data_IF_992467597762
#
_entry.id   IF_992467597762
#
_cell.length_a   1.000
_cell.length_b   1.000
_cell.length_c   1.000
_cell.angle_alpha   90.00
_cell.angle_beta   90.00
_cell.angle_gamma   90.00
#
_symmetry.space_group_name_H-M   'P 1'
#
loop_
_entity.id
_entity.type
_entity.pdbx_description
1 polymer ?
#
# COMPACT_ATOMS: atom_id res chain seq x y z
N UNK A 1 38.40 -0.68 17.85
CA UNK A 1 37.02 -0.47 16.98
C UNK A 1 36.02 -1.12 17.63
N UNK A 2 34.74 -0.41 17.56
CA UNK A 2 33.39 -1.36 18.34
C UNK A 2 32.80 -2.01 17.25
N UNK A 3 32.42 -3.33 16.82
CA UNK A 3 31.96 -3.91 15.75
C UNK A 3 30.33 -3.68 15.46
N UNK A 4 30.39 -2.98 14.67
CA UNK A 4 29.07 -2.50 14.22
C UNK A 4 27.76 -3.42 14.40
N UNK A 5 27.13 -2.78 15.16
CA UNK A 5 25.68 -3.50 15.53
C UNK A 5 24.93 -4.01 14.17
N UNK A 6 24.28 -4.79 14.03
CA UNK A 6 22.94 -5.44 12.90
C UNK A 6 22.70 -4.68 13.25
N UNK A 7 21.66 -4.22 11.34
CA UNK A 7 20.44 -2.87 11.52
C UNK A 7 19.30 -4.21 10.88
N UNK A 8 18.36 -3.29 11.65
CA UNK A 8 16.82 -3.88 11.79
C UNK A 8 15.77 -2.75 11.20
N UNK A 9 14.66 -3.46 10.40
CA UNK A 9 13.78 -2.05 9.81
C UNK A 9 12.54 -3.13 10.59
N UNK A 10 11.91 -2.16 10.77
CA UNK A 10 10.31 -2.29 11.23
C UNK A 10 9.15 -1.68 10.92
N UNK A 11 8.46 -2.53 9.99
CA UNK A 11 7.40 -2.22 9.39
C UNK A 11 5.76 -2.36 10.14
N UNK A 12 5.34 -0.91 10.14
CA UNK A 12 4.21 -1.17 11.25
C UNK A 12 3.00 -0.18 10.28
N UNK A 13 1.40 -0.46 10.22
CA UNK A 13 0.35 0.29 10.27
C UNK A 13 0.50 1.50 11.48
N UNK A 14 0.02 2.28 11.21
CA UNK A 14 -0.50 3.31 12.58
C UNK A 14 -0.83 2.54 13.63
N UNK A 15 -1.67 1.98 13.57
CA UNK A 15 -2.10 1.20 14.82
C UNK A 15 -0.79 -0.24 15.24
N UNK A 16 -0.56 -0.48 14.49
CA UNK A 16 0.57 -1.43 15.33
C UNK A 16 1.85 -0.28 15.62
N UNK A 17 2.05 1.13 15.51
CA UNK A 17 2.88 1.73 15.92
C UNK A 17 3.63 1.78 17.47
N UNK A 18 2.44 1.84 18.62
CA UNK A 18 3.18 0.91 19.91
C UNK A 18 3.59 -0.07 19.83
N UNK A 19 3.15 -1.47 18.88
CA UNK A 19 4.06 -2.45 19.27
C UNK A 19 5.59 -2.51 18.49
N UNK A 20 5.90 -1.63 17.51
CA UNK A 20 6.64 -1.53 16.46
C UNK A 20 7.81 -0.77 17.71
N UNK A 21 7.63 0.47 18.24
CA UNK A 21 7.85 1.49 19.31
C UNK A 21 8.65 0.16 20.25
N UNK A 22 7.71 -0.50 21.35
CA UNK A 22 7.79 -1.70 22.09
C UNK A 22 8.89 -2.30 21.67
N UNK A 23 8.93 -3.50 20.81
CA UNK A 23 9.77 -4.06 19.96
C UNK A 23 11.76 -2.95 19.98
N UNK A 24 11.77 -2.28 18.86
CA UNK A 24 12.47 -1.09 18.90
C UNK A 24 13.06 -0.61 20.36
N UNK A 25 12.54 -0.79 21.54
CA UNK A 25 13.45 -0.63 23.18
C UNK A 25 13.62 -1.54 23.58
N UNK A 26 12.64 -2.77 23.02
CA UNK A 26 13.31 -3.95 24.14
C UNK A 26 14.98 -4.71 23.28
N UNK A 27 15.11 -4.28 22.01
CA UNK A 27 16.14 -4.39 21.06
C UNK A 27 17.35 -3.80 20.55
N UNK A 28 17.12 -2.31 21.63
CA UNK A 28 18.13 -1.32 21.49
C UNK A 28 19.59 -1.86 21.68
N UNK A 29 20.05 -2.96 22.61
CA UNK A 29 21.22 -3.55 23.20
C UNK A 29 21.38 -4.78 21.96
N UNK A 30 20.67 -5.18 21.71
CA UNK A 30 20.56 -6.34 19.99
C UNK A 30 20.89 -5.57 18.87
N UNK A 31 20.54 -4.67 18.45
CA UNK A 31 20.59 -4.71 17.02
C UNK A 31 19.99 -2.94 17.04
N UNK A 32 20.62 -1.88 16.10
CA UNK A 32 20.07 -0.74 15.31
C UNK A 32 18.64 -1.02 14.62
N UNK A 33 17.57 -0.52 15.68
CA UNK A 33 15.99 -0.72 14.58
C UNK A 33 15.82 0.95 14.68
N UNK A 34 15.38 0.97 13.09
CA UNK A 34 14.63 1.77 12.58
C UNK A 34 13.12 1.80 12.17
N UNK A 35 12.27 2.29 12.94
CA UNK A 35 10.92 2.18 12.37
C UNK A 35 10.55 2.74 11.14
N UNK A 36 9.41 2.28 10.61
CA UNK A 36 9.31 3.30 9.50
C UNK A 36 8.88 4.44 9.06
N UNK A 37 8.09 4.71 10.00
CA UNK A 37 7.86 6.36 10.20
C UNK A 37 8.94 7.46 11.20
N UNK A 38 9.89 6.77 11.41
CA UNK A 38 10.98 7.27 11.93
C UNK A 38 11.95 8.28 10.66
N UNK A 39 11.77 8.07 9.72
CA UNK A 39 12.29 9.11 8.55
C UNK A 39 13.37 8.16 7.81
N UNK A 40 12.87 7.23 7.14
CA UNK A 40 13.51 5.99 6.71
C UNK A 40 13.55 6.85 5.13
N UNK A 41 12.43 7.36 4.16
CA UNK A 41 12.93 7.79 3.68
C UNK A 41 12.75 9.41 3.84
N UNK A 42 13.72 9.88 2.67
CA UNK A 42 14.53 11.50 2.44
C UNK A 42 12.74 12.19 1.64
N UNK A 43 12.73 13.23 2.02
CA UNK A 43 11.85 14.32 1.27
C UNK A 43 12.05 13.70 -0.20
N UNK A 44 11.20 13.28 -0.83
CA UNK A 44 11.48 13.14 -2.34
C UNK A 44 12.48 11.79 -2.73
N UNK A 45 12.32 10.71 -2.27
CA UNK A 45 12.92 9.62 -2.54
C UNK A 45 12.29 8.52 -2.29
N UNK A 46 10.89 7.72 -2.60
CA UNK A 46 10.44 6.49 -1.83
C UNK A 46 9.71 5.76 -3.03
N UNK A 47 10.52 5.67 -3.88
CA UNK A 47 10.25 4.48 -5.36
C UNK A 47 10.03 3.18 -4.53
N UNK A 48 9.34 2.13 -4.78
CA UNK A 48 9.49 0.53 -4.36
C UNK A 48 11.05 0.36 -4.45
N UNK A 49 11.60 0.33 -5.65
CA UNK A 49 13.17 0.75 -5.70
C UNK A 49 14.04 1.46 -4.69
N UNK A 50 13.40 2.92 -3.89
CA UNK A 50 14.33 3.26 -3.12
C UNK A 50 13.85 2.39 -1.78
N UNK A 51 12.83 1.88 -1.69
CA UNK A 51 12.36 0.99 -0.61
C UNK A 51 13.38 -0.64 -0.61
N UNK A 52 13.59 -0.92 -1.53
CA UNK A 52 14.26 -2.21 -2.30
C UNK A 52 15.86 -1.58 -1.93
N UNK A 53 16.39 -0.34 -2.83
CA UNK A 53 17.63 0.02 -2.38
C UNK A 53 17.94 0.31 -0.79
N UNK A 54 17.25 0.78 -0.14
CA UNK A 54 17.00 0.59 1.73
C UNK A 54 17.28 -0.47 2.36
N UNK A 55 15.88 -1.41 1.64
CA UNK A 55 16.68 -2.77 2.55
C UNK A 55 17.36 -3.34 2.34
N UNK A 56 18.75 -3.15 1.43
CA UNK A 56 19.85 -3.71 1.51
C UNK A 56 20.97 -3.23 2.56
N UNK A 57 20.49 -1.81 3.13
CA UNK A 57 20.96 -1.15 4.39
C UNK A 57 20.47 -1.86 5.89
N UNK A 58 19.52 -2.90 5.74
CA UNK A 58 19.19 -3.83 6.99
C UNK A 58 19.92 -5.45 6.88
N UNK A 59 20.09 -5.91 8.02
CA UNK A 59 20.65 -6.99 8.32
C UNK A 59 19.02 -8.19 8.47
N UNK A 60 17.98 -7.49 9.08
CA UNK A 60 16.56 -8.21 9.45
C UNK A 60 15.42 -7.34 8.99
N UNK A 61 14.67 -7.76 8.92
CA UNK A 61 13.41 -6.68 9.18
C UNK A 61 11.77 -7.65 10.03
N UNK A 62 11.07 -6.90 11.08
CA UNK A 62 9.54 -7.58 11.15
C UNK A 62 8.85 -6.35 10.92
N UNK A 63 7.55 -7.20 10.57
CA UNK A 63 6.23 -6.46 10.17
C UNK A 63 5.65 -6.76 11.05
N UNK A 64 4.81 -5.35 11.74
CA UNK A 64 4.20 -5.91 12.45
C UNK A 64 2.24 -5.91 11.90
N UNK A 65 2.05 -6.76 12.45
CA UNK A 65 0.30 -7.17 11.88
C UNK A 65 -0.40 -6.79 13.05
N UNK A 66 -1.47 -6.56 12.66
CA UNK A 66 -2.73 -6.11 13.26
C UNK A 66 -4.13 -6.35 12.69
N UNK A 67 -5.01 -6.98 13.22
CA UNK A 67 -6.20 -7.16 12.51
C UNK A 67 -6.92 -6.66 11.14
N UNK A 68 -6.85 -5.40 10.85
CA UNK A 68 -7.20 -4.15 10.51
C UNK A 68 -6.34 -4.78 8.97
N UNK A 69 -4.90 -5.15 9.10
CA UNK A 69 -4.45 -5.57 7.71
C UNK A 69 -4.44 -6.67 7.54
N UNK A 70 -5.46 -7.76 7.98
CA UNK A 70 -5.76 -9.35 7.73
C UNK A 70 -7.23 -9.76 7.01
N UNK A 71 -8.19 -8.64 7.39
CA UNK A 71 -9.44 -8.60 7.03
C UNK A 71 -9.65 -9.81 5.98
N UNK A 72 -10.83 -10.80 6.27
CA UNK A 72 -10.55 -11.99 5.60
C UNK A 72 -12.03 -12.22 4.24
N UNK A 73 -10.90 -12.66 3.25
CA UNK A 73 -12.13 -13.08 2.51
C UNK A 73 -13.05 -14.66 2.68
N UNK A 74 -14.15 -14.72 2.59
CA UNK A 74 -14.83 -15.94 2.38
C UNK A 74 -15.77 -15.64 3.45
N UNK A 75 -17.20 -15.57 3.22
CA UNK A 75 -18.25 -15.83 3.17
C UNK A 75 -18.99 -14.47 2.75
N UNK A 76 -19.86 -14.34 1.90
CA UNK A 76 -20.49 -13.36 1.91
C UNK A 76 -19.79 -11.66 0.94
N UNK A 77 -20.81 -11.57 -0.03
CA UNK A 77 -20.55 -10.15 -0.87
C UNK A 77 -20.36 -9.17 0.50
N UNK A 78 -19.19 -8.52 -0.09
CA UNK A 78 -18.79 -6.94 0.53
C UNK A 78 -17.26 -6.47 0.48
N UNK A 79 -16.72 -5.61 0.42
CA UNK A 79 -15.50 -4.62 -0.37
C UNK A 79 -14.58 -5.00 1.04
N UNK A 80 -13.54 -5.58 1.05
CA UNK A 80 -12.29 -5.52 1.55
C UNK A 80 -10.91 -5.30 0.30
N UNK A 81 -10.26 -4.69 0.80
CA UNK A 81 -8.61 -3.88 -0.20
C UNK A 81 -8.10 -5.61 0.11
N UNK A 82 -7.70 -5.98 -0.72
CA UNK A 82 -6.53 -6.96 -0.44
C UNK A 82 -5.08 -6.96 -0.39
N UNK A 83 -4.86 -6.97 1.10
CA UNK A 83 -3.10 -7.94 1.44
C UNK A 83 -2.14 -6.46 0.96
N UNK A 84 -1.62 -5.53 1.51
CA UNK A 84 -0.63 -4.37 1.68
C UNK A 84 0.19 -5.41 2.41
N UNK A 85 0.21 -6.14 3.63
CA UNK A 85 1.31 -6.53 3.86
C UNK A 85 1.44 -7.95 3.94
N UNK A 86 1.15 -8.70 2.71
CA UNK A 86 1.84 -9.82 2.41
C UNK A 86 2.40 -9.61 0.91
N UNK A 87 2.08 -8.71 0.71
CA UNK A 87 3.20 -8.03 -0.79
C UNK A 87 4.63 -7.26 -0.10
N UNK A 88 4.64 -7.07 1.36
CA UNK A 88 5.66 -6.53 1.82
C UNK A 88 6.24 -7.72 2.34
N UNK A 89 5.53 -8.44 3.33
CA UNK A 89 6.27 -9.41 3.54
C UNK A 89 6.86 -10.41 2.30
N UNK A 90 6.47 -10.40 1.69
CA UNK A 90 7.33 -11.02 0.30
C UNK A 90 8.38 -9.91 -0.12
N UNK A 91 8.66 -8.70 -0.15
CA UNK A 91 9.38 -7.72 -0.10
C UNK A 91 10.63 -8.14 0.51
N UNK A 92 10.47 -8.06 1.64
CA UNK A 92 11.20 -8.23 2.77
C UNK A 92 11.81 -10.09 2.72
N UNK A 93 11.16 -11.10 2.04
CA UNK A 93 11.70 -12.12 2.31
C UNK A 93 12.69 -11.99 0.88
N UNK A 94 12.36 -11.51 -0.43
CA UNK A 94 12.98 -11.40 -1.17
C UNK A 94 14.13 -10.86 -1.10
N UNK A 95 14.49 -9.58 -0.28
CA UNK A 95 15.16 -8.82 -0.73
C UNK A 95 16.43 -9.32 1.01
N UNK A 96 15.60 -9.67 2.14
CA UNK A 96 16.58 -10.44 3.11
C UNK A 96 16.78 -11.77 3.55
N UNK A 97 15.89 -12.54 2.92
CA UNK A 97 15.84 -13.80 3.38
C UNK A 97 14.66 -14.50 4.40
N UNK A 98 14.25 -15.39 4.24
CA UNK A 98 12.81 -15.64 5.59
C UNK A 98 13.60 -15.69 6.31
N UNK A 99 14.65 -16.22 7.04
CA UNK A 99 15.48 -16.43 8.11
C UNK A 99 15.57 -15.15 8.99
N UNK A 100 15.55 -13.91 8.10
CA UNK A 100 15.99 -12.68 8.35
C UNK A 100 14.65 -12.04 8.48
N UNK A 101 13.68 -12.14 8.22
CA UNK A 101 12.05 -11.63 8.35
C UNK A 101 11.11 -12.08 9.19
N UNK A 102 10.65 -11.87 10.17
CA UNK A 102 9.90 -11.59 11.34
C UNK A 102 8.83 -11.39 10.91
N UNK A 103 7.41 -12.18 11.33
CA UNK A 103 6.45 -11.54 11.29
C UNK A 103 5.66 -11.38 13.08
N UNK A 104 5.08 -10.22 13.47
CA UNK A 104 5.03 -10.09 14.57
C UNK A 104 3.32 -9.88 15.20
N UNK A 105 2.73 -10.31 15.63
CA UNK A 105 1.14 -10.19 15.93
C UNK A 105 0.88 -10.68 17.43
N UNK A 106 -0.47 -10.23 17.64
CA UNK A 106 -1.10 -10.73 18.76
C UNK A 106 -1.65 -11.83 18.97
N UNK A 107 -1.42 -13.09 19.32
CA UNK A 107 -1.98 -14.14 19.33
C UNK A 107 -3.20 -14.71 19.88
N UNK A 108 -3.52 -14.13 21.04
CA UNK A 108 -4.77 -13.66 21.20
C UNK A 108 -6.00 -13.36 20.48
N UNK A 109 -5.53 -12.35 19.43
CA UNK A 109 -6.27 -11.31 18.24
C UNK A 109 -6.80 -12.28 17.23
N UNK A 110 -7.98 -12.88 17.03
CA UNK A 110 -7.88 -13.83 15.47
C UNK A 110 -7.61 -12.93 14.22
N UNK A 111 -6.72 -13.97 13.66
CA UNK A 111 -6.36 -13.29 12.39
C UNK A 111 -5.84 -14.21 11.93
N UNK A 112 -6.30 -14.69 10.24
CA UNK A 112 -6.20 -15.68 9.27
C UNK A 112 -5.15 -15.14 8.92
N UNK A 113 -3.64 -15.68 9.12
CA UNK A 113 -2.52 -15.50 8.10
C UNK A 113 -2.81 -16.63 7.12
N UNK A 114 -2.52 -16.09 6.01
CA UNK A 114 -2.55 -16.52 4.58
C UNK A 114 -1.05 -17.64 4.58
N UNK A 115 -1.85 -19.12 4.32
CA UNK A 115 -1.20 -20.18 4.26
C UNK A 115 0.10 -20.21 3.68
N UNK A 116 0.52 -18.97 2.75
CA UNK A 116 1.45 -18.90 2.15
C UNK A 116 3.03 -18.34 3.23
N UNK A 117 2.40 -17.87 4.48
CA UNK A 117 2.99 -17.19 5.72
C UNK A 117 3.55 -18.40 6.36
N UNK A 118 3.30 -19.17 5.86
CA UNK A 118 3.59 -20.44 7.03
C UNK A 118 5.18 -21.02 7.34
N UNK A 119 6.18 -20.05 6.15
CA UNK A 119 7.75 -20.66 6.28
C UNK A 119 8.00 -19.08 7.02
N UNK A 120 7.41 -17.92 7.66
CA UNK A 120 7.81 -16.65 7.98
C UNK A 120 7.75 -17.13 9.35
N UNK A 121 9.26 -16.41 9.83
CA UNK A 121 9.28 -16.82 11.58
C UNK A 121 8.39 -16.23 12.60
N UNK A 122 7.45 -16.74 13.13
CA UNK A 122 6.14 -15.83 13.46
C UNK A 122 6.70 -15.34 14.86
N UNK A 123 6.75 -14.43 15.33
CA UNK A 123 6.92 -13.89 16.51
C UNK A 123 5.75 -13.39 17.34
N UNK A 124 5.09 -14.08 18.25
CA UNK A 124 3.62 -14.16 18.91
C UNK A 124 4.16 -13.42 20.35
N UNK A 125 2.76 -12.26 20.95
CA UNK A 125 3.07 -11.82 22.31
C UNK A 125 1.49 -11.88 22.78
N UNK A 126 1.13 -11.65 23.43
CA UNK A 126 -0.05 -11.55 24.19
C UNK A 126 0.17 -10.16 25.27
N UNK A 127 -1.09 -9.45 24.83
CA UNK A 127 -1.30 -8.29 26.12
C UNK A 127 -1.29 -8.80 27.08
N UNK A 128 -0.59 -8.25 28.18
CA UNK A 128 -0.45 -8.12 29.68
C UNK A 128 -1.44 -7.89 30.01
N UNK A 129 -1.91 -7.91 31.56
CA UNK A 129 -3.45 -7.37 32.20
C UNK A 129 -2.66 -5.92 32.49
N UNK A 130 -1.53 -5.99 32.88
CA UNK A 130 -1.39 -4.57 33.28
C UNK A 130 -1.48 -3.16 31.81
N UNK A 131 -1.72 -4.34 30.95
CA UNK A 131 -1.29 -3.06 29.24
C UNK A 131 -0.12 -2.68 28.82
N UNK A 132 1.06 -3.20 29.76
CA UNK A 132 2.63 -2.93 29.40
C UNK A 132 3.11 -3.82 28.77
N UNK A 133 2.75 -3.19 26.86
CA UNK A 133 3.41 -3.80 25.60
C UNK A 133 4.64 -3.70 26.05
N UNK A 134 5.84 -2.88 25.99
CA UNK A 134 7.06 -3.35 26.18
C UNK A 134 7.45 -5.04 26.69
N UNK A 135 7.12 -5.21 28.15
CA UNK A 135 6.49 -6.68 28.97
C UNK A 135 5.91 -7.51 28.06
N UNK A 136 5.02 -7.41 27.73
CA UNK A 136 4.15 -8.62 26.55
C UNK A 136 5.18 -8.69 25.68
N UNK A 137 5.74 -7.94 25.08
CA UNK A 137 6.48 -8.57 23.96
C UNK A 137 7.79 -8.86 24.06
N UNK A 138 8.34 -9.06 25.34
CA UNK A 138 9.76 -9.52 25.84
C UNK A 138 9.59 -11.17 25.63
N UNK A 139 8.93 -11.75 25.43
CA UNK A 139 9.02 -13.16 24.97
C UNK A 139 9.84 -13.11 22.85
N UNK A 140 8.66 -12.73 22.57
CA UNK A 140 9.12 -12.07 21.00
C UNK A 140 9.93 -11.51 20.42
N UNK A 141 10.56 -10.40 21.48
CA UNK A 141 11.72 -9.83 21.46
C UNK A 141 13.13 -10.53 21.61
N UNK A 142 13.11 -11.26 22.44
CA UNK A 142 14.08 -12.03 23.07
C UNK A 142 14.03 -13.58 22.50
N UNK A 143 13.22 -14.32 21.42
CA UNK A 143 13.17 -14.82 20.55
C UNK A 143 13.67 -14.17 19.06
N UNK A 144 13.78 -13.00 18.60
CA UNK A 144 14.15 -12.40 17.46
C UNK A 144 15.82 -11.94 17.79
N UNK A 145 15.98 -11.28 19.14
CA UNK A 145 17.31 -11.26 19.78
C UNK A 145 18.01 -12.51 19.12
N UNK A 146 17.74 -13.43 19.81
CA UNK A 146 18.60 -14.73 19.51
C UNK A 146 18.76 -15.29 18.29
N UNK A 147 17.86 -15.01 17.12
CA UNK A 147 18.04 -15.29 16.03
C UNK A 147 19.32 -13.97 14.97
N UNK A 148 19.04 -12.55 15.64
CA UNK A 148 19.70 -11.88 15.18
C UNK A 148 21.31 -12.05 15.87
N UNK A 149 21.49 -12.28 17.08
CA UNK A 149 22.99 -13.07 17.81
C UNK A 149 23.22 -13.70 17.08
N UNK A 150 22.79 -15.39 16.81
CA UNK A 150 22.83 -16.17 15.65
C UNK A 150 23.32 -16.01 14.65
N UNK A 151 22.94 -14.87 13.41
CA UNK A 151 22.96 -14.75 11.68
C UNK A 151 24.08 -13.25 11.76
N UNK A 152 24.18 -12.90 12.68
CA UNK A 152 24.60 -11.36 12.52
C UNK A 152 24.46 -10.61 11.27
N UNK A 153 25.56 -10.04 11.38
CA UNK A 153 25.64 -9.06 10.28
C UNK A 153 25.69 -9.80 8.89
N UNK A 154 24.41 -9.21 7.65
CA UNK A 154 24.42 -10.06 6.44
C UNK A 154 25.74 -9.23 5.47
N UNK A 155 25.62 -9.96 4.80
CA UNK A 155 26.58 -9.46 3.60
C UNK A 155 25.97 -9.42 2.59
N UNK A 156 25.73 -7.92 1.95
CA UNK A 156 24.27 -7.91 0.67
C UNK A 156 24.65 -8.46 -0.15
N UNK A 157 23.83 -9.63 -0.61
CA UNK A 157 24.17 -10.40 -1.78
C UNK A 157 22.38 -10.20 -2.77
N UNK A 158 22.10 -9.24 -3.13
CA UNK A 158 20.73 -8.98 -4.36
C UNK A 158 21.71 -8.52 -5.58
N UNK A 159 21.49 -9.43 -6.23
CA UNK A 159 22.07 -10.10 -7.43
C UNK A 159 21.23 -9.52 -8.66
N UNK A 160 19.78 -9.46 -8.46
CA UNK A 160 18.84 -9.14 -9.32
C UNK A 160 18.27 -7.79 -9.62
N UNK A 161 18.86 -6.42 -10.03
CA UNK A 161 17.44 -5.12 -10.34
C UNK A 161 16.20 -6.21 -10.36
N UNK A 162 15.15 -5.72 -9.71
CA UNK A 162 13.89 -5.69 -9.56
C UNK A 162 13.46 -5.00 -11.04
N UNK A 163 12.78 -6.22 -11.69
CA UNK A 163 12.51 -5.70 -12.81
C UNK A 163 11.24 -4.97 -12.95
N UNK A 164 10.76 -4.24 -13.91
CA UNK A 164 9.74 -2.57 -13.51
C UNK A 164 8.28 -3.56 -13.66
N UNK A 165 8.14 -4.48 -14.03
CA UNK A 165 6.61 -5.52 -14.23
C UNK A 165 6.57 -5.30 -12.60
N UNK A 166 7.50 -6.49 -12.23
CA UNK A 166 7.27 -6.72 -10.90
C UNK A 166 7.42 -5.71 -9.37
N UNK A 167 8.08 -4.54 -10.27
CA UNK A 167 7.55 -3.12 -9.33
C UNK A 167 6.29 -2.77 -9.42
N UNK A 168 5.67 -2.57 -11.18
CA UNK A 168 4.14 -2.68 -11.44
C UNK A 168 3.07 -3.22 -10.67
N UNK A 169 3.25 -4.36 -10.86
CA UNK A 169 2.62 -5.40 -9.87
C UNK A 169 2.50 -4.88 -8.57
N UNK A 170 3.41 -4.81 -7.81
CA UNK A 170 3.33 -4.18 -6.22
C UNK A 170 2.30 -3.12 -6.41
N UNK A 171 2.69 -1.96 -7.18
CA UNK A 171 1.90 -1.27 -7.16
C UNK A 171 0.96 -1.15 -6.94
N UNK A 172 0.41 -2.31 -8.40
CA UNK A 172 -1.11 -2.53 -8.36
C UNK A 172 -1.50 -3.03 -7.26
N UNK A 173 -1.06 -4.29 -6.68
CA UNK A 173 -1.72 -4.20 -5.47
C UNK A 173 -1.74 -3.55 -4.08
N UNK A 174 -1.11 -2.28 -4.15
CA UNK A 174 -1.24 -1.35 -3.29
C UNK A 174 -2.40 -0.24 -3.45
N UNK A 175 -2.71 -0.46 -4.46
CA UNK A 175 -3.97 0.22 -5.12
C UNK A 175 -5.67 -0.16 -5.02
N UNK A 176 -6.39 0.69 -5.05
CA UNK A 176 -7.57 0.24 -5.01
C UNK A 176 -7.81 0.10 -6.74
N UNK A 177 -9.30 -0.08 -7.06
CA UNK A 177 -9.37 -0.45 -7.95
C UNK A 177 -9.63 1.10 -8.72
N UNK A 178 -10.54 2.00 -7.78
CA UNK A 178 -10.37 2.94 -8.52
C UNK A 178 -9.17 3.92 -8.65
N UNK A 179 -8.44 4.51 -8.10
CA UNK A 179 -6.99 4.82 -8.26
C UNK A 179 -6.67 4.11 -9.36
N UNK A 180 -6.94 3.32 -10.09
CA UNK A 180 -6.07 2.35 -10.82
C UNK A 180 -6.91 3.14 -12.41
N UNK A 181 -8.37 3.20 -12.56
CA UNK A 181 -9.09 3.63 -13.24
C UNK A 181 -8.63 5.23 -13.31
N UNK A 182 -8.38 6.04 -12.60
CA UNK A 182 -8.22 7.67 -12.66
C UNK A 182 -6.59 7.54 -13.63
N UNK A 183 -5.83 6.48 -13.24
CA UNK A 183 -4.50 6.63 -13.85
C UNK A 183 -4.78 6.08 -15.13
N UNK A 184 -5.84 5.27 -15.91
CA UNK A 184 -5.82 5.12 -16.97
C UNK A 184 -6.28 5.75 -17.44
N UNK A 185 -7.65 6.42 -16.97
CA UNK A 185 -8.23 8.08 -17.12
C UNK A 185 -7.18 8.85 -17.75
N UNK A 186 -6.38 9.43 -17.11
CA UNK A 186 -5.21 10.45 -17.09
C UNK A 186 -4.20 9.55 -18.14
N UNK A 187 -3.68 8.79 -18.43
CA UNK A 187 -2.84 8.10 -19.36
C UNK A 187 -3.99 8.18 -20.78
N UNK A 188 -5.08 7.88 -20.92
CA UNK A 188 -5.94 7.78 -22.24
C UNK A 188 -6.24 8.97 -22.47
N UNK A 189 -5.76 9.62 -21.83
CA UNK A 189 -7.06 11.46 -22.29
C UNK A 189 -6.13 12.67 -21.86
N UNK A 190 -4.76 12.45 -21.30
CA UNK A 190 -3.69 13.33 -21.42
C UNK A 190 -4.18 14.32 -20.09
N UNK A 191 -5.42 14.19 -19.58
CA UNK A 191 -5.99 15.02 -18.45
C UNK A 191 -5.09 14.75 -17.05
N UNK A 192 -4.91 16.25 -16.65
CA UNK A 192 -4.44 16.42 -15.54
C UNK A 192 -5.84 16.42 -14.42
N UNK A 193 -5.76 16.01 -13.11
CA UNK A 193 -6.48 15.85 -11.95
C UNK A 193 -6.43 17.09 -11.10
N UNK A 194 -7.07 18.19 -10.60
CA UNK A 194 -6.79 18.86 -9.20
C UNK A 194 -7.08 18.48 -7.90
N UNK A 195 -5.80 18.54 -6.95
CA UNK A 195 -5.92 18.97 -6.24
C UNK A 195 -7.27 19.32 -5.13
N UNK A 196 -8.24 19.15 -4.78
CA UNK A 196 -9.27 19.97 -4.11
C UNK A 196 -8.52 19.67 -2.42
N UNK A 197 -8.07 21.09 -1.81
CA UNK A 197 -7.97 21.27 -0.32
C UNK A 197 -9.07 20.55 0.43
N UNK A 198 -8.94 19.48 1.00
CA UNK A 198 -10.34 19.17 2.20
C UNK A 198 -10.98 20.41 2.91
N UNK A 199 -12.28 21.09 1.95
CA UNK A 199 -13.08 21.94 2.48
C UNK A 199 -14.60 20.96 3.03
N UNK A 200 -14.47 20.01 4.13
CA UNK A 200 -15.69 19.50 4.27
C UNK A 200 -16.10 18.23 3.77
N UNK A 201 -16.87 17.57 3.89
CA UNK A 201 -17.86 16.34 3.54
C UNK A 201 -18.46 16.32 2.36
N UNK A 202 -17.76 15.64 1.07
CA UNK A 202 -18.42 15.70 0.09
C UNK A 202 -16.77 16.16 -1.00
N UNK A 203 -16.58 16.66 -1.24
CA UNK A 203 -15.18 17.14 -1.77
C UNK A 203 -14.39 16.17 -2.52
N UNK A 204 -14.45 14.86 -2.92
CA UNK A 204 -14.23 13.85 -4.01
C UNK A 204 -14.46 14.04 -5.69
N UNK A 205 -13.81 13.96 -6.28
CA UNK A 205 -14.53 13.43 -7.50
C UNK A 205 -15.49 12.29 -7.48
N UNK A 206 -16.71 12.37 -7.84
CA UNK A 206 -17.42 11.39 -7.83
C UNK A 206 -16.93 10.36 -9.00
N UNK A 207 -17.18 9.15 -8.90
CA UNK A 207 -17.31 8.03 -9.78
C UNK A 207 -18.03 7.07 -9.77
N UNK A 208 -18.10 6.44 -10.97
CA UNK A 208 -18.65 4.73 -10.80
C UNK A 208 -17.70 3.73 -11.89
N UNK A 209 -17.89 2.53 -11.52
CA UNK A 209 -17.02 1.73 -12.62
C UNK A 209 -17.96 0.07 -12.51
N UNK A 210 -17.80 -0.25 -13.61
CA UNK A 210 -18.06 -1.86 -13.79
C UNK A 210 -17.20 -2.74 -14.45
N UNK A 211 -16.73 -4.21 -13.97
CA UNK A 211 -16.31 -4.57 -14.74
C UNK A 211 -16.77 -5.41 -15.64
N UNK A 212 -16.66 -6.54 -16.19
CA UNK A 212 -17.41 -7.26 -17.16
C UNK A 212 -18.16 -9.02 -16.58
N UNK A 213 -17.23 -9.68 -15.40
CA UNK A 213 -17.45 -10.14 -14.79
C UNK A 213 -17.86 -10.27 -13.36
N UNK A 214 -17.38 -8.84 -12.73
CA UNK A 214 -17.09 -8.40 -11.04
C UNK A 214 -18.02 -7.43 -11.01
N UNK A 215 -18.17 -7.13 -9.50
CA UNK A 215 -19.13 -5.88 -9.07
C UNK A 215 -18.28 -5.02 -9.46
N UNK A 216 -19.08 -3.76 -9.79
CA UNK A 216 -18.67 -2.70 -10.11
C UNK A 216 -17.97 -1.96 -8.51
N UNK A 217 -17.94 -0.81 -9.03
CA UNK A 217 -17.52 0.31 -7.88
C UNK A 217 -18.20 1.67 -8.12
N UNK A 218 -18.12 2.21 -6.77
CA UNK A 218 -18.71 3.48 -6.98
C UNK A 218 -18.40 4.40 -4.99
N UNK A 219 -18.79 5.73 -5.53
CA UNK A 219 -17.85 6.08 -4.39
C UNK A 219 -17.74 7.75 -4.68
N UNK A 220 -16.37 8.60 -3.82
CA UNK A 220 -15.74 10.01 -4.20
C UNK A 220 -14.09 9.35 -3.91
N UNK A 221 -13.57 10.08 -5.10
CA UNK A 221 -12.25 10.03 -5.55
C UNK A 221 -11.23 11.37 -4.66
N UNK A 222 -10.59 11.04 -4.01
CA UNK A 222 -9.51 12.30 -3.82
C UNK A 222 -8.06 12.16 -4.32
N UNK A 223 -7.71 12.75 -5.18
CA UNK A 223 -6.41 13.25 -6.04
C UNK A 223 -5.80 13.13 -4.85
N UNK A 224 -5.78 13.84 -3.88
CA UNK A 224 -4.42 14.18 -2.42
C UNK A 224 -4.39 13.37 -1.94
N UNK A 225 -5.61 12.26 -1.87
CA UNK A 225 -5.31 10.61 -0.97
C UNK A 225 -4.33 9.77 -1.95
N UNK A 226 -4.97 9.68 -3.12
CA UNK A 226 -3.83 8.92 -4.02
C UNK A 226 -2.63 9.35 -4.29
N UNK A 227 -2.15 10.83 -4.11
CA UNK A 227 -0.91 11.07 -4.18
C UNK A 227 -0.49 11.37 -2.53
N UNK A 228 -1.11 10.75 -1.15
CA UNK A 228 -0.94 10.28 0.20
C UNK A 228 -0.63 9.20 0.05
N UNK A 229 -1.12 7.82 -0.32
CA UNK A 229 -1.57 6.85 -0.50
C UNK A 229 0.73 5.98 -1.09
N UNK A 230 0.72 6.84 -2.42
CA UNK A 230 2.32 6.76 -2.75
C UNK A 230 2.64 8.04 -3.31
N UNK A 231 3.15 8.63 -2.23
CA UNK A 231 4.05 10.03 -2.41
C UNK A 231 4.90 9.36 -3.49
N UNK A 232 5.34 8.61 -3.46
CA UNK A 232 6.87 8.32 -3.62
C UNK A 232 7.32 7.13 -4.43
N UNK A 233 5.87 6.77 -5.31
CA UNK A 233 6.06 5.51 -6.28
C UNK A 233 6.51 6.00 -7.59
N UNK A 234 6.76 7.71 -7.52
CA UNK A 234 6.48 8.50 -8.62
C UNK A 234 5.57 8.28 -10.01
N UNK A 235 4.43 8.41 -9.38
CA UNK A 235 3.44 7.98 -10.36
C UNK A 235 3.06 9.45 -10.98
N UNK A 236 2.89 10.18 -10.30
CA UNK A 236 2.08 11.46 -10.06
C UNK A 236 3.17 12.49 -9.79
N UNK A 237 3.21 13.97 -10.13
CA UNK A 237 3.44 15.01 -10.29
C UNK A 237 2.44 16.28 -9.93
N UNK A 238 2.37 16.83 -9.26
CA UNK A 238 1.96 18.18 -8.85
C UNK A 238 2.95 20.10 -9.23
N UNK A 239 1.77 19.95 -10.44
CA UNK A 239 2.72 21.64 -10.42
C UNK A 239 2.00 22.46 -9.33
N UNK A 240 2.63 23.94 -9.93
CA UNK A 240 2.59 25.30 -8.63
C UNK A 240 1.22 25.41 -8.36
N UNK A 241 0.23 25.13 -9.42
CA UNK A 241 -1.42 25.65 -9.40
C UNK A 241 -2.21 24.29 -8.91
N UNK A 242 -1.73 23.01 -8.78
CA UNK A 242 -2.03 22.03 -7.85
C UNK A 242 -2.77 21.15 -8.29
N UNK A 243 -2.30 21.45 -10.34
CA UNK A 243 -2.96 20.07 -11.16
C UNK A 243 -1.74 18.89 -10.95
N UNK A 244 -2.56 17.81 -10.90
CA UNK A 244 -1.59 16.79 -10.69
C UNK A 244 -1.66 16.14 -12.30
N UNK A 245 -0.38 15.97 -12.99
CA UNK A 245 -0.37 14.87 -14.08
C UNK A 245 0.49 13.44 -13.73
N UNK A 246 0.67 12.47 -14.64
CA UNK A 246 1.39 11.71 -14.94
C UNK A 246 2.48 12.41 -15.17
N UNK A 247 3.54 11.10 -14.22
CA UNK A 247 4.88 11.13 -14.62
C UNK A 247 5.19 10.11 -15.42
N UNK A 248 6.05 10.21 -16.57
CA UNK A 248 6.91 8.94 -17.39
C UNK A 248 6.67 7.32 -17.35
N UNK A 249 6.92 7.81 -15.98
CA UNK A 249 6.83 6.14 -15.25
C UNK A 249 5.25 6.08 -14.95
N UNK A 250 4.43 7.04 -13.90
CA UNK A 250 3.00 6.65 -14.11
C UNK A 250 2.16 6.63 -15.52
N UNK A 251 2.81 7.42 -16.45
CA UNK A 251 2.12 6.35 -17.79
C UNK A 251 2.32 4.95 -18.06
N UNK A 252 4.26 4.82 -17.69
CA UNK A 252 3.91 3.16 -18.18
C UNK A 252 3.25 2.39 -17.15
N UNK A 253 3.04 2.55 -15.98
CA UNK A 253 2.34 2.30 -15.05
C UNK A 253 0.83 1.92 -15.79
N UNK A 254 0.14 3.32 -16.24
CA UNK A 254 -1.06 3.12 -16.70
C UNK A 254 -1.19 2.49 -17.54
N UNK A 255 -0.18 2.29 -19.11
CA UNK A 255 -0.32 1.28 -19.74
C UNK A 255 -0.36 -0.11 -19.44
N UNK A 256 0.60 -0.15 -18.20
CA UNK A 256 0.93 -1.46 -17.88
C UNK A 256 -0.87 -2.43 -17.32
N UNK A 257 -1.25 -1.88 -16.48
CA UNK A 257 -2.88 -1.68 -15.95
C UNK A 257 -3.91 -2.18 -17.15
N UNK A 258 -3.84 -1.12 -18.13
CA UNK A 258 -4.24 -1.40 -19.25
C UNK A 258 -3.69 -2.71 -20.30
N UNK A 259 -2.87 -2.99 -20.14
CA UNK A 259 -2.05 -4.09 -20.57
C UNK A 259 -2.63 -5.61 -19.79
N UNK A 260 -2.20 -5.79 -18.76
CA UNK A 260 -2.90 -6.77 -17.89
C UNK A 260 -4.52 -7.08 -17.72
N UNK A 261 -5.35 -5.66 -17.89
CA UNK A 261 -6.68 -6.18 -17.77
C UNK A 261 -7.63 -5.37 -16.91
N UNK A 262 -6.83 -4.27 -16.16
CA UNK A 262 -7.05 -3.86 -15.16
C UNK A 262 -8.22 -2.55 -15.03
N UNK A 263 -8.44 -1.67 -16.73
CA UNK A 263 -9.08 -1.66 -17.16
C UNK A 263 -10.54 -1.96 -17.19
N UNK A 264 -11.66 -1.08 -16.52
CA UNK A 264 -13.01 -1.48 -16.49
C UNK A 264 -13.81 -1.14 -17.75
N UNK A 265 -14.73 -2.07 -18.30
CA UNK A 265 -15.78 -2.14 -19.40
C UNK A 265 -16.68 -0.54 -19.62
N UNK A 266 -16.67 0.03 -18.09
CA UNK A 266 -17.26 1.10 -17.82
C UNK A 266 -16.66 1.79 -16.78
N UNK A 267 -16.54 2.91 -17.16
CA UNK A 267 -16.55 4.58 -16.20
C UNK A 267 -16.64 5.27 -16.51
N UNK A 268 -17.54 6.06 -15.18
CA UNK A 268 -17.50 7.85 -15.36
C UNK A 268 -17.36 8.10 -14.05
N UNK A 269 -17.18 9.59 -14.23
CA UNK A 269 -16.75 10.50 -13.29
C UNK A 269 -17.00 11.75 -13.79
N UNK A 270 -16.85 12.78 -12.60
CA UNK A 270 -17.00 14.50 -12.56
C UNK A 270 -16.18 14.79 -13.96
N UNK A 271 -14.91 14.26 -13.98
CA UNK A 271 -14.48 14.76 -15.11
C UNK A 271 -13.89 13.89 -16.55
N UNK A 272 -14.92 12.96 -17.09
CA UNK A 272 -15.15 11.83 -17.78
C UNK A 272 -15.27 10.53 -17.64
N UNK A 273 -15.35 10.11 -19.23
CA UNK A 273 -16.26 8.71 -18.60
C UNK A 273 -15.85 7.63 -19.88
N UNK A 274 -15.68 6.56 -19.94
CA UNK A 274 -15.49 5.54 -21.08
C UNK A 274 -16.39 4.20 -20.85
N UNK A 275 -16.76 3.59 -22.34
CA UNK A 275 -17.50 2.39 -22.44
C UNK A 275 -18.76 2.95 -22.39
N UNK A 276 -19.90 1.76 -22.17
CA UNK A 276 -20.91 2.00 -22.09
C UNK A 276 -22.00 1.20 -21.48
N UNK A 277 -22.64 1.78 -20.61
CA UNK A 277 -23.07 0.57 -19.37
C UNK A 277 -24.11 -0.46 -19.60
N UNK A 278 -23.42 -1.35 -18.74
CA UNK A 278 -24.20 -2.59 -18.80
C UNK A 278 -25.68 -2.74 -18.76
N UNK A 279 -26.48 -3.26 -19.90
CA UNK A 279 -28.03 -3.11 -20.03
C UNK A 279 -28.11 -3.95 -18.40
N UNK A 280 -27.75 -4.91 -17.89
CA UNK A 280 -28.34 -5.77 -16.63
C UNK A 280 -28.43 -4.99 -15.61
N UNK A 281 -27.71 -4.36 -15.53
CA UNK A 281 -27.48 -3.57 -14.08
C UNK A 281 -26.75 -4.37 -13.47
N UNK A 282 -25.42 -4.49 -13.43
CA UNK A 282 -24.47 -4.85 -12.32
C UNK A 282 -24.03 -3.94 -11.48
N UNK A 283 -25.24 -2.91 -10.40
CA UNK A 283 -24.40 -2.06 -9.90
C UNK A 283 -24.63 -2.66 -8.74
N UNK A 284 -24.14 -2.96 -7.28
CA UNK A 284 -24.52 -2.98 -5.88
C UNK A 284 -25.40 -2.41 -5.36
N UNK A 285 -26.01 -1.43 -5.88
CA UNK A 285 -27.48 -0.37 -5.26
C UNK A 285 -28.57 -0.04 -7.18
N UNK A 286 -29.74 0.45 -6.51
CA UNK A 286 -30.62 0.58 -7.69
C UNK A 286 -30.17 2.17 -7.68
N UNK A 287 -29.93 2.52 -9.13
CA UNK A 287 -29.84 3.85 -9.44
C UNK A 287 -30.18 4.95 -8.80
N UNK A 288 -31.29 4.69 -8.42
CA UNK A 288 -32.16 5.63 -7.39
C UNK A 288 -31.30 6.37 -5.89
N UNK A 289 -30.26 5.83 -5.59
CA UNK A 289 -29.43 5.96 -4.65
C UNK A 289 -28.46 6.07 -5.32
N UNK A 290 -28.04 6.34 -6.34
CA UNK A 290 -26.83 6.53 -7.30
C UNK A 290 -26.87 8.33 -6.53
N UNK A 291 -25.74 8.86 -6.67
CA UNK A 291 -25.28 10.16 -6.17
C UNK A 291 -26.41 10.82 -7.15
N UNK A 292 -26.83 11.91 -6.81
CA UNK A 292 -27.69 12.83 -7.87
C UNK A 292 -26.63 13.54 -8.58
N UNK A 293 -25.93 12.81 -9.71
CA UNK A 293 -25.37 13.60 -11.26
C UNK A 293 -26.64 14.60 -11.61
N UNK A 294 -26.62 15.91 -10.83
CA UNK A 294 -26.82 17.04 -11.42
C UNK A 294 -25.59 17.42 -12.60
N UNK A 295 -26.18 16.84 -13.85
CA UNK A 295 -25.07 17.32 -14.86
C UNK A 295 -24.11 18.59 -14.51
N UNK A 296 -22.68 17.67 -14.07
CA UNK A 296 -21.67 18.72 -13.48
C UNK A 296 -21.19 19.30 -14.40
N UNK A 297 -21.48 20.33 -15.28
CA UNK A 297 -20.89 20.87 -16.45
C UNK A 297 -19.87 20.64 -16.99
N UNK A 298 -19.89 19.87 -18.08
CA UNK A 298 -18.81 19.59 -19.18
C UNK A 298 -18.43 20.45 -19.87
N UNK A 299 -17.18 21.73 -18.88
CA UNK A 299 -17.02 22.89 -19.61
C UNK A 299 -16.63 22.12 -21.21
N UNK A 300 -16.90 22.72 -22.05
CA UNK A 300 -16.44 22.51 -23.36
C UNK A 300 -15.53 23.16 -24.47
N UNK A 301 -14.47 22.46 -24.42
CA UNK A 301 -13.22 22.37 -24.55
C UNK A 301 -13.42 23.92 -25.65
N UNK A 302 -11.74 24.85 -25.34
CA UNK A 302 -12.06 25.86 -25.61
C UNK A 302 -11.99 25.69 -27.66
N UNK A 303 -12.65 25.96 -28.18
CA UNK A 303 -12.78 25.75 -29.60
C UNK A 303 -11.55 26.57 -30.32
N UNK A 304 -10.57 26.00 -30.51
CA UNK A 304 -9.59 27.02 -31.53
C UNK A 304 -10.15 27.49 -33.25
N UNK A 305 -10.17 28.91 -32.94
CA UNK A 305 -10.64 29.64 -33.82
C UNK A 305 -9.21 30.83 -33.70
#
# INVERSE_FOLDING_TARGET
MTKPRPSMFIGSSAEGLPVAEAIQINLDYACEVTIWSQGVFGLGQGTLESLVDRLEGFDFAALVLTPDDITISRDEELQSPRDNVLLEIGLFIGALGRERTFTVYDRKTPMKLPSDLAGVTPATYEIHSSGNLQSSLGAASTLIKGTIENLGKRTPKITGKVDEYTTFQIIHDLLDSAAEQFLIFMHETEKTLYRMPRMGLGSGIKFEYSLKNRAGGQGEFSIDELCNKLPDADLLQADLRNNVSLTDRGKKFAQWLVDNGHKSDYFRSDVGSWGELPASGGFPWPRAHAPSWVDANIIPEPKNE
#
